data_IF_181780851044
#
_entry.id   IF_181780851044
#
_cell.length_a   1.000
_cell.length_b   1.000
_cell.length_c   1.000
_cell.angle_alpha   90.00
_cell.angle_beta   90.00
_cell.angle_gamma   90.00
#
_symmetry.space_group_name_H-M   'P 1'
#
loop_
_entity.id
_entity.type
_entity.pdbx_description
1 polymer ?
#
# COMPACT_ATOMS: atom_id res chain seq x y z
N UNK A 1 -0.89 23.36 -13.86
CA UNK A 1 0.44 23.19 -13.04
C UNK A 1 0.30 24.14 -12.60
N UNK A 2 0.11 24.09 -10.97
CA UNK A 2 0.14 25.07 -9.76
C UNK A 2 1.71 24.13 -9.18
N UNK A 3 2.71 24.81 -9.02
CA UNK A 3 3.87 24.41 -7.98
C UNK A 3 3.81 25.78 -6.97
N UNK A 4 4.40 25.27 -5.46
CA UNK A 4 4.49 23.70 -5.52
C UNK A 4 2.95 22.45 -5.09
N UNK A 5 3.34 21.52 -5.55
CA UNK A 5 2.12 20.03 -5.05
C UNK A 5 2.72 19.89 -3.22
N UNK A 6 2.03 19.10 -2.31
CA UNK A 6 2.27 18.48 -1.17
C UNK A 6 2.20 17.32 -1.95
N UNK A 7 3.04 16.52 -1.30
CA UNK A 7 3.01 15.36 -1.50
C UNK A 7 3.19 14.37 -0.02
N UNK A 8 2.19 12.71 -0.24
CA UNK A 8 2.28 12.52 1.16
C UNK A 8 3.07 10.62 0.79
N UNK A 9 4.31 10.21 1.31
CA UNK A 9 5.05 9.19 0.98
C UNK A 9 4.44 8.22 1.91
N UNK A 10 3.69 7.02 1.48
CA UNK A 10 3.66 5.94 1.74
C UNK A 10 4.63 4.71 2.17
N UNK A 11 5.11 4.57 2.55
CA UNK A 11 6.26 3.35 2.83
C UNK A 11 5.64 1.99 3.12
N UNK A 12 5.84 0.95 2.30
CA UNK A 12 5.87 -0.44 3.25
C UNK A 12 7.14 -1.66 2.85
N UNK A 13 7.23 -2.62 3.38
CA UNK A 13 7.98 -3.79 3.76
C UNK A 13 7.46 -4.78 2.23
N UNK A 14 8.28 -5.16 1.65
CA UNK A 14 7.55 -6.31 0.44
C UNK A 14 7.83 -7.48 0.45
N UNK A 15 8.11 -8.09 1.85
CA UNK A 15 8.41 -9.37 1.82
C UNK A 15 8.78 -9.44 3.94
N UNK A 16 8.64 -10.24 3.93
CA UNK A 16 8.69 -10.73 5.60
C UNK A 16 10.03 -10.36 6.09
N UNK A 17 10.34 -9.63 6.78
CA UNK A 17 12.19 -9.06 7.09
C UNK A 17 12.72 -10.15 7.96
N UNK A 18 11.98 -11.03 8.06
CA UNK A 18 12.87 -12.48 9.03
C UNK A 18 13.66 -12.99 7.51
N UNK A 19 12.81 -13.23 6.45
CA UNK A 19 13.47 -14.41 5.59
C UNK A 19 14.49 -13.49 4.80
N UNK A 20 14.49 -12.24 5.66
CA UNK A 20 16.01 -11.21 4.14
C UNK A 20 17.02 -10.84 4.94
N UNK A 21 16.36 -9.77 6.05
CA UNK A 21 17.72 -9.53 7.13
C UNK A 21 18.85 -10.68 7.70
N UNK A 22 18.50 -11.79 7.39
CA UNK A 22 19.56 -13.11 7.54
C UNK A 22 20.45 -13.37 5.96
N UNK A 23 19.82 -12.30 5.23
CA UNK A 23 20.74 -12.76 4.04
C UNK A 23 21.13 -11.11 3.61
N UNK A 24 21.62 -10.24 4.84
CA UNK A 24 22.09 -9.00 5.00
C UNK A 24 21.05 -8.00 4.05
N UNK A 25 20.01 -8.31 3.89
CA UNK A 25 19.03 -7.60 3.12
C UNK A 25 17.49 -7.12 3.55
N UNK A 26 16.87 -6.29 2.97
CA UNK A 26 15.59 -6.22 3.26
C UNK A 26 15.01 -5.46 1.82
N UNK A 27 13.73 -5.40 1.52
CA UNK A 27 13.31 -4.49 0.47
C UNK A 27 11.74 -3.73 0.87
N UNK A 28 11.71 -2.73 0.28
CA UNK A 28 10.57 -1.79 0.59
C UNK A 28 10.48 -1.25 -0.79
N UNK A 29 8.79 -0.65 -0.57
CA UNK A 29 8.06 -0.08 -1.86
C UNK A 29 7.97 1.15 -1.24
N UNK A 30 7.85 2.38 -2.12
CA UNK A 30 6.97 3.52 -1.62
C UNK A 30 6.38 3.61 -2.62
N UNK A 31 4.97 4.62 -1.97
CA UNK A 31 4.04 5.21 -3.12
C UNK A 31 3.90 6.59 -2.27
N UNK A 32 4.24 7.06 -3.70
CA UNK A 32 4.21 8.72 -3.76
C UNK A 32 2.59 9.28 -4.26
N UNK A 33 1.76 9.76 -3.42
CA UNK A 33 0.53 10.26 -3.68
C UNK A 33 0.96 12.18 -3.46
N UNK A 34 0.21 12.10 -4.90
CA UNK A 34 0.23 13.46 -4.66
C UNK A 34 -0.96 14.16 -4.22
N UNK A 35 -1.47 15.08 -3.38
CA UNK A 35 -2.44 15.49 -2.39
C UNK A 35 -3.13 16.09 -3.50
N UNK A 36 -2.50 17.24 -4.41
CA UNK A 36 -3.33 18.23 -5.06
C UNK A 36 -4.45 17.33 -5.97
N UNK A 37 -3.32 16.23 -6.39
CA UNK A 37 -4.49 15.61 -7.64
C UNK A 37 -5.01 14.31 -7.44
N UNK A 38 -4.83 13.84 -6.01
CA UNK A 38 -5.46 12.74 -5.46
C UNK A 38 -4.64 11.22 -5.67
N UNK A 39 -3.65 11.23 -6.54
CA UNK A 39 -2.99 10.02 -6.95
C UNK A 39 -1.74 9.80 -7.37
N UNK A 40 -1.51 8.45 -7.43
CA UNK A 40 -0.35 8.45 -7.25
C UNK A 40 0.85 9.10 -8.24
N UNK A 41 1.68 9.50 -7.70
CA UNK A 41 2.45 10.59 -8.88
C UNK A 41 3.89 9.75 -9.15
N UNK A 42 4.62 8.68 -8.31
CA UNK A 42 5.55 7.72 -8.47
C UNK A 42 5.43 6.52 -7.27
N UNK A 43 6.24 5.52 -7.96
CA UNK A 43 6.37 4.49 -6.83
C UNK A 43 8.06 3.82 -7.32
N UNK A 44 8.15 3.55 -5.87
CA UNK A 44 9.59 3.31 -5.89
C UNK A 44 9.93 1.90 -5.04
N UNK A 45 10.74 0.98 -5.86
CA UNK A 45 11.08 -0.20 -5.48
C UNK A 45 12.03 -0.18 -4.34
N UNK A 46 12.65 -0.40 -3.53
CA UNK A 46 14.18 -0.36 -2.81
C UNK A 46 14.52 -1.65 -2.19
N UNK A 47 15.72 -1.82 -2.66
CA UNK A 47 16.83 -2.98 -2.43
C UNK A 47 17.91 -2.48 -1.15
N UNK A 48 17.68 -2.69 -0.09
CA UNK A 48 18.76 -1.96 1.25
C UNK A 48 19.88 -2.93 1.42
N UNK A 49 20.92 -2.82 2.00
CA UNK A 49 21.76 -3.98 1.80
C UNK A 49 22.11 -3.83 3.10
N UNK A 50 22.06 -4.79 4.41
CA UNK A 50 23.18 -4.35 5.91
C UNK A 50 24.66 -4.54 5.76
N UNK A 51 25.42 -3.53 5.96
CA UNK A 51 26.59 -3.69 6.20
C UNK A 51 27.84 -3.41 7.59
N UNK A 52 28.61 -4.31 7.55
CA UNK A 52 29.09 -3.76 9.13
C UNK A 52 30.47 -3.91 8.47
N UNK A 53 30.71 -2.14 8.88
CA UNK A 53 32.01 -1.13 8.72
C UNK A 53 33.06 -1.48 8.71
N UNK A 54 33.10 -2.23 10.46
CA UNK A 54 34.26 -2.70 10.94
C UNK A 54 35.07 -3.96 10.43
N UNK A 55 33.83 -4.97 9.86
CA UNK A 55 34.59 -6.11 9.18
C UNK A 55 34.98 -5.86 7.30
N UNK A 56 34.26 -4.62 6.87
CA UNK A 56 34.12 -3.97 5.69
C UNK A 56 33.69 -5.07 4.85
N UNK A 57 32.52 -5.60 5.43
CA UNK A 57 31.83 -6.70 4.31
C UNK A 57 29.88 -6.47 4.67
N UNK A 58 29.07 -7.25 4.18
CA UNK A 58 27.63 -7.53 3.83
C UNK A 58 27.67 -8.05 5.57
N UNK A 59 26.35 -7.87 6.03
CA UNK A 59 26.94 -8.53 7.59
C UNK A 59 25.07 -9.38 7.71
N UNK A 60 24.93 -10.68 7.74
CA UNK A 60 23.92 -11.58 7.99
C UNK A 60 23.29 -11.36 9.32
N UNK A 61 23.59 -10.71 10.47
CA UNK A 61 23.29 -10.89 12.02
C UNK A 61 22.91 -9.07 11.82
N UNK A 62 21.76 -9.02 11.41
CA UNK A 62 21.30 -7.36 11.68
C UNK A 62 21.38 -7.52 13.51
N UNK A 63 21.44 -6.10 13.86
CA UNK A 63 21.32 -5.41 15.36
C UNK A 63 19.98 -6.17 16.09
N UNK A 64 19.86 -6.49 16.86
CA UNK A 64 18.44 -7.70 17.46
C UNK A 64 17.31 -6.10 17.40
N UNK A 65 17.57 -4.59 18.11
CA UNK A 65 16.81 -4.05 17.72
C UNK A 65 16.54 -3.31 16.41
N UNK A 66 16.95 -3.75 15.14
CA UNK A 66 16.36 -3.79 13.93
C UNK A 66 15.02 -4.88 13.28
N UNK A 67 16.10 -5.98 13.70
CA UNK A 67 14.90 -6.71 13.30
C UNK A 67 13.85 -7.04 14.25
N UNK A 68 13.78 -6.36 15.56
CA UNK A 68 12.55 -6.29 16.03
C UNK A 68 11.08 -5.78 15.37
N UNK A 69 12.13 -4.31 15.34
CA UNK A 69 11.03 -3.66 14.74
C UNK A 69 10.48 -3.32 13.59
N UNK A 70 11.53 -4.36 12.42
CA UNK A 70 10.67 -4.69 11.08
C UNK A 70 9.63 -5.59 11.71
N UNK A 71 10.07 -6.63 12.63
CA UNK A 71 8.94 -7.44 12.58
C UNK A 71 7.51 -7.14 13.18
N UNK A 72 7.71 -6.13 14.17
CA UNK A 72 6.42 -5.06 14.60
C UNK A 72 6.41 -4.77 13.22
N UNK A 73 6.88 -3.66 13.02
CA UNK A 73 6.33 -3.26 11.23
C UNK A 73 5.43 -4.46 10.47
N UNK A 74 5.91 -5.13 10.03
CA UNK A 74 5.40 -6.40 9.13
C UNK A 74 4.42 -6.93 9.72
N UNK A 75 4.01 -7.16 11.38
CA UNK A 75 3.12 -7.56 11.82
C UNK A 75 1.69 -6.44 11.76
N UNK A 76 2.05 -5.48 11.99
CA UNK A 76 1.19 -4.29 11.79
C UNK A 76 0.73 -4.07 10.50
N UNK A 77 1.25 -4.18 9.43
CA UNK A 77 0.71 -4.16 7.93
C UNK A 77 -0.22 -5.00 7.57
N UNK A 78 0.39 -6.55 8.10
CA UNK A 78 -0.53 -7.70 7.70
C UNK A 78 -1.62 -7.27 8.44
N UNK A 79 -1.82 -7.06 9.82
CA UNK A 79 -3.07 -6.41 10.16
C UNK A 79 -3.82 -5.66 9.68
N UNK A 80 -3.13 -4.77 8.96
CA UNK A 80 -3.87 -3.30 8.72
C UNK A 80 -4.12 -3.86 6.98
N UNK A 81 -3.53 -4.51 6.33
CA UNK A 81 -3.94 -5.21 5.42
C UNK A 81 -5.23 -5.89 5.27
N UNK A 82 -5.54 -6.97 6.22
CA UNK A 82 -6.35 -7.87 6.33
C UNK A 82 -8.06 -6.63 6.80
N UNK A 83 -7.33 -5.56 7.54
CA UNK A 83 -9.03 -4.99 8.00
C UNK A 83 -9.15 -4.11 6.79
N UNK A 84 -7.73 -3.19 5.67
CA UNK A 84 -8.50 -2.89 4.43
C UNK A 84 -9.20 -3.41 3.60
N UNK A 85 -8.77 -4.68 3.31
CA UNK A 85 -8.89 -5.96 2.02
C UNK A 85 -10.55 -6.41 2.73
N UNK A 86 -11.15 -5.97 4.04
CA UNK A 86 -12.55 -6.06 4.63
C UNK A 86 -13.28 -4.76 4.25
N UNK A 87 -12.93 -3.97 4.61
CA UNK A 87 -13.35 -2.24 4.00
C UNK A 87 -13.89 -2.45 2.47
N UNK A 88 -12.45 -2.37 1.70
CA UNK A 88 -12.44 -2.63 0.58
C UNK A 88 -14.18 -3.36 -0.51
N UNK A 89 -13.89 -4.93 0.43
CA UNK A 89 -14.66 -5.71 0.24
C UNK A 89 -16.14 -5.07 0.24
N UNK A 90 -16.89 -5.03 1.89
CA UNK A 90 -17.74 -4.25 2.05
C UNK A 90 -18.14 -2.78 0.70
N UNK A 91 -17.01 -2.23 0.79
CA UNK A 91 -17.66 -1.48 -0.12
C UNK A 91 -18.24 -1.65 -1.49
N UNK A 92 -17.70 -2.57 -1.92
CA UNK A 92 -17.76 -3.18 -3.57
C UNK A 92 -19.26 -3.89 -3.25
N UNK A 93 -19.20 -4.51 -2.43
CA UNK A 93 -20.50 -5.43 -1.93
C UNK A 93 -21.94 -4.09 -2.01
N UNK A 94 -21.64 -3.21 -1.09
CA UNK A 94 -22.79 -1.97 -1.56
C UNK A 94 -22.99 -1.19 -2.51
N UNK A 95 -21.83 -1.41 -3.30
CA UNK A 95 -21.97 -0.36 -4.95
C UNK A 95 -22.77 -1.26 -5.74
N UNK A 96 -22.37 -2.83 -5.55
CA UNK A 96 -22.92 -3.98 -6.13
C UNK A 96 -24.66 -4.36 -5.76
N UNK A 97 -24.55 -3.99 -4.38
CA UNK A 97 -25.99 -4.05 -3.86
C UNK A 97 -26.92 -2.79 -5.00
N UNK A 98 -26.54 -1.55 -5.02
CA UNK A 98 -27.12 -0.05 -5.58
C UNK A 98 -26.93 -0.36 -6.89
N UNK A 99 -26.13 -0.75 -7.88
CA UNK A 99 -26.16 -1.25 -9.12
C UNK A 99 -27.87 -2.28 -9.40
N UNK A 100 -27.33 -3.36 -8.39
CA UNK A 100 -29.03 -4.52 -8.87
C UNK A 100 -30.24 -3.60 -8.39
N UNK A 101 -30.04 -2.90 -7.38
CA UNK A 101 -31.50 -1.68 -7.36
C UNK A 101 -32.14 -0.68 -8.40
N UNK A 102 -30.70 -0.51 -8.61
CA UNK A 102 -30.90 0.85 -9.96
C UNK A 102 -31.16 0.12 -11.25
N UNK A 103 -29.53 0.04 -11.80
CA UNK A 103 -29.23 0.21 -13.20
C UNK A 103 -29.22 -1.40 -13.81
N UNK A 104 -29.23 -2.81 -12.94
CA UNK A 104 -29.60 -3.61 -13.19
C UNK A 104 -30.34 -4.33 -13.28
N UNK A 105 -31.55 -3.54 -12.59
CA UNK A 105 -32.95 -3.87 -12.46
C UNK A 105 -33.73 -4.39 -13.99
N UNK A 106 -33.83 -5.22 -14.05
CA UNK A 106 -34.60 -5.71 -15.16
C UNK A 106 -36.64 -5.14 -15.63
N UNK A 107 -36.44 -4.48 -14.44
CA UNK A 107 -37.92 -3.86 -13.96
C UNK A 107 -37.50 -2.09 -13.87
N UNK A 108 -36.55 -1.73 -14.52
CA UNK A 108 -35.66 -0.20 -14.08
C UNK A 108 -36.93 0.74 -15.85
N UNK A 109 -37.18 1.78 -15.23
CA UNK A 109 -37.58 2.29 -15.98
C UNK A 109 -36.66 3.42 -16.64
N UNK A 110 -35.96 3.83 -17.30
CA UNK A 110 -35.53 4.51 -17.70
C UNK A 110 -36.12 5.78 -18.15
N UNK A 111 -35.40 7.35 -17.55
CA UNK A 111 -36.12 8.35 -17.38
C UNK A 111 -35.53 9.25 -18.59
N UNK A 112 -35.73 9.08 -19.86
CA UNK A 112 -34.97 9.56 -21.21
C UNK A 112 -35.16 11.05 -21.22
N UNK A 113 -35.69 11.82 -19.88
CA UNK A 113 -35.30 13.28 -19.52
C UNK A 113 -36.41 14.26 -20.97
N UNK A 114 -37.13 14.78 -20.82
CA UNK A 114 -38.23 15.71 -21.81
C UNK A 114 -37.12 16.53 -22.27
N UNK A 115 -36.77 16.41 -23.62
CA UNK A 115 -36.14 17.37 -24.53
C UNK A 115 -37.14 18.55 -25.01
N UNK A 116 -36.39 19.36 -24.37
CA UNK A 116 -37.25 21.06 -24.49
C UNK A 116 -36.55 21.01 -26.02
#
# INVERSE_FOLDING_TARGET
>A
MTWPDKITVYHRLTQNPSDTLNKSYFQQEALILSEYKQRPAARVIEQNYLYDYTQLRKTNTPPEFILRQFQETWALQEESKKQWQQQVANIENEVRRLELESWDNPDAVEDMGSAG
#
